data_IF_543107600874
#
_entry.id   IF_543107600874
#
_cell.length_a   1.000
_cell.length_b   1.000
_cell.length_c   1.000
_cell.angle_alpha   90.00
_cell.angle_beta   90.00
_cell.angle_gamma   90.00
#
_symmetry.space_group_name_H-M   'P 1'
#
loop_
_entity.id
_entity.type
_entity.pdbx_description
1 polymer ?
#
# COMPACT_ATOMS: atom_id res chain seq x y z
N UNK A 1 19.59 -34.16 -2.83
CA UNK A 1 17.48 -33.99 -3.34
C UNK A 1 18.03 -33.94 -4.85
N UNK A 2 18.27 -34.76 -5.81
CA UNK A 2 18.10 -34.66 -7.56
C UNK A 2 17.12 -35.07 -7.82
N UNK A 3 16.10 -34.12 -7.59
CA UNK A 3 14.68 -33.75 -8.48
C UNK A 3 15.33 -33.21 -10.13
N UNK A 4 15.25 -33.90 -11.08
CA UNK A 4 15.52 -33.54 -11.83
C UNK A 4 14.93 -32.02 -12.97
N UNK A 5 15.27 -31.20 -12.71
CA UNK A 5 15.16 -29.63 -13.14
C UNK A 5 15.10 -29.65 -14.48
N UNK A 6 13.53 -29.90 -15.77
CA UNK A 6 13.69 -29.54 -17.01
C UNK A 6 13.53 -28.16 -17.04
N UNK A 7 14.49 -27.37 -17.41
CA UNK A 7 14.59 -26.26 -17.16
C UNK A 7 15.70 -25.01 -17.22
N UNK A 8 15.47 -24.13 -17.44
CA UNK A 8 16.44 -22.62 -16.88
C UNK A 8 17.67 -23.04 -15.82
N UNK A 9 17.18 -24.26 -14.58
CA UNK A 9 17.67 -24.47 -13.74
C UNK A 9 19.02 -24.89 -13.63
N UNK A 10 19.56 -25.10 -14.90
CA UNK A 10 20.55 -25.96 -15.28
C UNK A 10 22.01 -24.77 -15.58
N UNK A 11 21.37 -23.68 -15.96
CA UNK A 11 22.25 -22.56 -16.41
C UNK A 11 22.78 -22.05 -15.58
N UNK A 12 22.38 -21.57 -14.12
CA UNK A 12 22.88 -21.51 -13.22
C UNK A 12 22.96 -22.24 -11.38
N UNK A 13 24.24 -22.10 -11.16
CA UNK A 13 24.81 -22.42 -9.58
C UNK A 13 23.78 -22.22 -8.51
N UNK A 14 22.91 -22.94 -8.30
CA UNK A 14 22.08 -22.62 -6.75
C UNK A 14 22.46 -21.21 -5.78
N UNK A 15 23.99 -21.34 -5.84
CA UNK A 15 24.25 -19.68 -4.90
C UNK A 15 24.83 -18.76 -5.93
N UNK A 16 24.55 -18.99 -7.23
CA UNK A 16 24.70 -17.61 -7.91
C UNK A 16 23.36 -17.04 -8.41
N UNK A 17 22.38 -17.73 -7.44
CA UNK A 17 21.10 -17.02 -7.40
C UNK A 17 20.18 -16.81 -6.62
N UNK A 18 19.73 -15.47 -6.52
CA UNK A 18 19.19 -15.32 -5.20
C UNK A 18 17.99 -16.11 -4.41
N UNK A 19 17.96 -16.36 -3.70
CA UNK A 19 17.23 -16.78 -2.63
C UNK A 19 15.62 -16.65 -2.88
N UNK A 20 14.92 -17.99 -3.06
CA UNK A 20 13.43 -17.43 -2.75
C UNK A 20 12.75 -16.44 -1.55
N UNK A 21 13.99 -16.99 -0.71
CA UNK A 21 13.67 -16.40 0.57
C UNK A 21 13.61 -14.71 0.59
N UNK A 22 14.36 -14.53 -0.09
CA UNK A 22 14.73 -12.91 -0.82
C UNK A 22 14.01 -12.41 -1.42
N UNK A 23 13.91 -12.98 -2.37
CA UNK A 23 12.72 -12.45 -3.38
C UNK A 23 11.58 -12.14 -2.32
N UNK A 24 10.92 -13.24 -1.82
CA UNK A 24 9.45 -13.25 -1.17
C UNK A 24 9.77 -11.90 -0.39
N UNK A 25 10.56 -11.45 0.29
CA UNK A 25 11.06 -10.42 1.34
C UNK A 25 10.25 -9.01 0.01
N UNK A 26 10.47 -8.75 -0.96
CA UNK A 26 10.11 -7.86 -1.88
C UNK A 26 9.07 -8.21 -2.13
N UNK A 27 7.65 -8.86 -1.96
CA UNK A 27 6.26 -9.20 -2.68
C UNK A 27 5.40 -8.43 -1.14
N UNK A 28 4.43 -7.53 -1.58
CA UNK A 28 3.52 -7.40 -1.10
C UNK A 28 2.00 -7.76 -1.86
N UNK A 29 1.32 -7.56 -0.61
CA UNK A 29 -0.27 -8.08 -1.24
C UNK A 29 -0.43 -6.38 -1.04
N UNK A 30 -0.95 -5.91 -1.77
CA UNK A 30 -1.97 -4.38 -1.87
C UNK A 30 -2.57 -4.05 -0.97
N UNK A 31 -3.35 -2.55 -0.81
CA UNK A 31 -3.69 -2.20 0.04
C UNK A 31 -5.19 -2.73 -0.20
N UNK A 32 -6.08 -3.79 0.91
CA UNK A 32 -6.98 -3.85 0.49
C UNK A 32 -8.26 -3.85 1.80
N UNK A 33 -9.31 -2.82 2.20
CA UNK A 33 -9.53 -2.29 3.02
C UNK A 33 -10.45 -3.33 3.32
N UNK A 34 -10.69 -3.46 4.74
CA UNK A 34 -11.48 -4.12 5.59
C UNK A 34 -13.28 -3.33 5.25
N UNK A 35 -14.12 -4.21 4.97
CA UNK A 35 -15.09 -3.69 4.34
C UNK A 35 -15.17 -4.15 2.73
N UNK A 36 -14.03 -4.29 2.05
CA UNK A 36 -13.44 -4.40 0.83
C UNK A 36 -13.63 -6.27 1.01
N UNK A 37 -12.46 -6.71 1.89
CA UNK A 37 -13.10 -8.22 2.00
C UNK A 37 -13.40 -8.31 3.69
N UNK A 38 -13.75 -9.62 4.14
CA UNK A 38 -14.01 -10.19 5.73
C UNK A 38 -13.09 -9.57 6.18
N UNK A 39 -13.45 -9.98 7.71
CA UNK A 39 -12.45 -9.85 9.16
C UNK A 39 -11.33 -11.21 8.62
N UNK A 40 -12.34 -12.55 8.46
CA UNK A 40 -10.94 -13.77 8.05
C UNK A 40 -10.45 -13.53 7.11
N UNK A 41 -10.74 -13.25 6.22
CA UNK A 41 -10.08 -13.12 4.71
C UNK A 41 -8.79 -11.95 5.03
N UNK A 42 -9.37 -10.70 5.37
CA UNK A 42 -8.00 -9.57 5.68
C UNK A 42 -6.82 -10.46 6.96
N UNK A 43 -7.22 -10.53 7.69
CA UNK A 43 -6.27 -11.05 8.53
C UNK A 43 -5.52 -12.36 8.16
N UNK A 44 -6.49 -13.62 7.38
CA UNK A 44 -5.45 -14.77 6.87
C UNK A 44 -4.64 -14.35 6.05
N UNK A 45 -5.08 -13.47 4.99
CA UNK A 45 -4.36 -12.52 3.80
C UNK A 45 -2.87 -12.47 4.81
N UNK A 46 -2.53 -11.52 5.91
CA UNK A 46 -1.79 -10.96 6.90
C UNK A 46 -0.91 -12.10 7.43
N UNK A 47 -1.75 -13.21 7.33
CA UNK A 47 -1.35 -14.27 8.61
C UNK A 47 0.30 -14.99 7.50
N UNK A 48 -0.68 -15.03 6.26
CA UNK A 48 -0.05 -15.72 5.56
C UNK A 48 1.16 -15.37 4.49
N UNK A 49 1.62 -13.63 4.85
CA UNK A 49 2.24 -12.92 4.03
C UNK A 49 3.09 -12.87 4.82
N UNK A 50 2.75 -12.61 6.29
CA UNK A 50 3.61 -12.74 7.37
C UNK A 50 4.26 -14.36 7.43
N UNK A 51 3.86 -15.50 7.44
CA UNK A 51 4.40 -16.55 7.45
C UNK A 51 5.93 -16.56 6.64
N UNK A 52 5.41 -16.04 4.98
CA UNK A 52 6.24 -15.96 4.24
C UNK A 52 7.60 -15.44 3.93
N UNK A 53 7.62 -14.43 5.22
CA UNK A 53 8.23 -12.86 5.11
C UNK A 53 8.28 -12.13 4.35
N UNK A 54 7.01 -12.02 3.26
CA UNK A 54 6.49 -10.82 2.93
C UNK A 54 5.49 -10.12 3.88
N UNK A 55 5.05 -9.30 3.02
CA UNK A 55 4.04 -8.11 3.59
C UNK A 55 2.96 -7.70 3.42
N UNK A 56 1.71 -7.47 3.93
CA UNK A 56 0.20 -7.04 3.63
C UNK A 56 0.23 -5.88 4.16
N UNK A 57 -0.76 -5.28 3.04
CA UNK A 57 -1.16 -3.86 3.60
C UNK A 57 -2.45 -3.84 3.98
N UNK A 58 -2.94 -3.10 5.07
CA UNK A 58 -4.02 -2.60 5.57
C UNK A 58 -5.31 -2.46 5.01
N UNK A 59 -4.78 -1.48 3.98
CA UNK A 59 -5.68 -0.92 3.16
C UNK A 59 -6.10 0.39 4.37
N UNK A 60 -7.19 1.55 3.78
CA UNK A 60 -7.84 2.45 4.30
C UNK A 60 -8.81 2.64 5.62
N UNK A 61 -9.00 0.96 5.51
CA UNK A 61 -9.91 0.76 6.64
C UNK A 61 -9.65 0.28 7.93
N UNK A 62 -8.15 0.49 8.94
CA UNK A 62 -7.94 0.65 9.84
C UNK A 62 -7.96 -1.04 10.40
N UNK A 63 -7.21 -1.51 11.48
CA UNK A 63 -6.98 -2.73 11.87
C UNK A 63 -7.53 -2.45 13.15
N UNK A 64 -8.13 -3.58 13.83
CA UNK A 64 -8.51 -4.13 15.13
C UNK A 64 -7.00 -3.80 15.88
N UNK A 65 -7.05 -3.45 16.96
CA UNK A 65 -5.94 -3.67 18.21
C UNK A 65 -5.67 -4.91 18.40
N UNK A 66 -6.61 -5.86 18.54
CA UNK A 66 -6.53 -7.36 18.73
C UNK A 66 -5.77 -7.79 18.20
N UNK A 67 -5.62 -7.89 16.90
CA UNK A 67 -4.50 -8.06 15.88
C UNK A 67 -2.88 -7.32 15.72
N UNK A 68 -2.86 -6.69 16.67
CA UNK A 68 -1.26 -6.39 16.70
C UNK A 68 -0.61 -7.26 18.14
N UNK A 69 -1.21 -8.35 18.22
CA UNK A 69 -0.84 -9.55 19.15
C UNK A 69 -0.82 -10.98 18.20
N UNK A 70 0.40 -11.38 18.84
CA UNK A 70 0.72 -12.79 18.08
C UNK A 70 -0.39 -13.74 18.84
N UNK A 71 -0.58 -14.92 17.82
CA UNK A 71 -1.73 -15.62 18.38
C UNK A 71 -0.99 -16.33 19.07
N UNK A 72 -1.68 -17.87 19.99
CA UNK A 72 -0.63 -18.99 20.73
C UNK A 72 -0.05 -19.62 19.90
N UNK A 73 -0.71 -19.50 18.74
CA UNK A 73 0.53 -20.45 17.68
C UNK A 73 1.58 -19.98 17.20
N UNK A 74 2.03 -18.38 17.86
CA UNK A 74 2.82 -17.98 16.85
C UNK A 74 2.71 -17.15 15.68
N UNK A 75 1.29 -17.29 14.96
CA UNK A 75 0.94 -16.11 14.02
C UNK A 75 0.78 -14.96 13.87
N UNK A 76 1.48 -14.21 13.26
CA UNK A 76 1.35 -12.68 13.14
C UNK A 76 -0.34 -12.24 12.61
N UNK A 77 -1.18 -11.49 12.92
CA UNK A 77 -1.92 -11.36 12.27
C UNK A 77 -2.02 -9.66 11.91
N UNK A 78 -1.17 -9.15 11.97
CA UNK A 78 -1.25 -7.51 11.89
C UNK A 78 -0.85 -7.86 10.39
N UNK A 79 -1.14 -6.51 9.92
CA UNK A 79 -0.82 -6.16 8.04
C UNK A 79 0.66 -5.37 8.55
N UNK A 80 1.78 -5.63 8.00
CA UNK A 80 3.10 -5.06 8.41
C UNK A 80 3.10 -3.58 7.90
N UNK A 81 2.41 -3.27 6.54
CA UNK A 81 2.34 -1.73 5.98
C UNK A 81 0.39 -1.24 6.51
N UNK A 82 0.58 -0.29 6.91
CA UNK A 82 -0.71 0.33 7.77
C UNK A 82 -0.98 1.97 6.16
N UNK A 83 -2.06 1.26 5.75
CA UNK A 83 -2.13 2.93 4.98
C UNK A 83 -2.93 3.81 5.58
N UNK A 84 -3.06 5.11 5.09
CA UNK A 84 -3.53 6.79 5.51
C UNK A 84 -4.04 6.97 4.14
N UNK A 85 -5.17 7.38 4.23
CA UNK A 85 -6.13 7.90 2.77
C UNK A 85 -6.12 8.83 3.47
N UNK A 86 -6.62 9.92 2.68
CA UNK A 86 -7.65 11.11 2.39
C UNK A 86 -8.96 11.08 3.73
N UNK A 87 -9.48 10.39 3.81
CA UNK A 87 -10.64 9.54 5.13
C UNK A 87 -10.02 9.05 6.19
N UNK A 88 -8.57 8.88 6.43
CA UNK A 88 -8.44 8.45 7.94
C UNK A 88 -9.05 7.59 8.55
N UNK A 89 -9.20 6.38 7.83
CA UNK A 89 -10.50 5.70 8.79
C UNK A 89 -9.58 4.63 9.92
N UNK A 90 -9.89 4.65 10.74
CA UNK A 90 -9.17 3.88 11.66
C UNK A 90 -7.49 4.20 12.02
N UNK A 91 -7.05 5.54 11.62
CA UNK A 91 -6.03 5.67 11.85
C UNK A 91 -5.93 6.35 13.38
N UNK A 92 -4.90 5.62 14.33
CA UNK A 92 -4.33 6.20 15.90
C UNK A 92 -3.00 5.83 15.65
N UNK A 93 -2.67 6.61 16.84
CA UNK A 93 -1.11 6.65 17.31
C UNK A 93 -0.86 5.11 17.38
N UNK A 94 -1.55 4.18 18.08
CA UNK A 94 -1.74 2.54 18.21
C UNK A 94 -1.39 1.76 16.82
N UNK A 95 -2.03 2.28 15.77
CA UNK A 95 -1.76 1.28 14.70
C UNK A 95 -0.59 1.94 13.83
N UNK A 96 -0.76 3.18 14.12
CA UNK A 96 0.88 3.61 13.45
C UNK A 96 2.22 3.06 13.93
N UNK A 97 2.22 3.05 15.06
CA UNK A 97 3.36 2.09 16.44
C UNK A 97 3.55 0.63 15.71
N UNK A 98 2.05 -0.02 15.15
CA UNK A 98 2.51 -0.93 15.01
C UNK A 98 2.51 -1.90 13.41
N UNK A 99 3.87 -1.02 12.95
CA UNK A 99 3.83 -1.32 11.55
C UNK A 99 5.85 -1.17 11.12
N UNK A 100 5.67 -1.80 10.23
CA UNK A 100 7.03 -1.66 9.95
C UNK A 100 6.97 -0.52 8.56
N UNK A 101 6.08 -0.27 8.27
CA UNK A 101 5.96 0.61 6.94
C UNK A 101 4.39 1.04 6.60
N UNK A 102 4.36 2.45 6.37
CA UNK A 102 3.09 3.37 6.66
C UNK A 102 2.92 3.71 5.06
N UNK A 103 2.21 3.84 4.95
CA UNK A 103 1.32 4.28 3.20
C UNK A 103 0.56 5.58 2.90
N UNK A 104 0.93 6.03 2.48
CA UNK A 104 0.49 7.63 2.26
C UNK A 104 -0.24 7.19 0.61
N UNK A 105 -1.55 6.94 1.07
CA UNK A 105 -2.14 7.08 0.00
C UNK A 105 -3.01 8.31 -0.45
N UNK A 106 -2.18 8.62 -1.62
CA UNK A 106 -3.04 10.11 -3.11
C UNK A 106 -3.63 9.65 -3.11
N UNK A 107 -3.97 8.94 -4.28
CA UNK A 107 -5.28 8.34 -4.89
C UNK A 107 -4.84 6.76 -5.52
N UNK A 108 -6.04 6.61 -5.99
CA UNK A 108 -5.94 4.96 -6.82
C UNK A 108 -5.87 4.90 -7.96
N UNK A 109 -5.06 3.97 -8.66
CA UNK A 109 -4.97 3.66 -9.94
C UNK A 109 -6.09 3.38 -10.97
N UNK A 110 -6.80 2.21 -9.80
CA UNK A 110 -7.86 2.16 -10.98
C UNK A 110 -9.29 2.98 -10.71
N UNK A 111 -9.09 3.69 -10.45
CA UNK A 111 -9.97 4.88 -10.31
C UNK A 111 -9.32 6.21 -9.92
N UNK A 112 -8.62 6.84 -10.93
CA UNK A 112 -8.32 8.36 -10.60
C UNK A 112 -9.13 9.07 -10.61
N UNK A 113 -9.52 9.87 -8.97
CA UNK A 113 -10.26 10.98 -9.62
C UNK A 113 -11.58 10.96 -8.79
N UNK A 114 -11.91 9.34 -8.34
CA UNK A 114 -13.39 9.32 -7.58
C UNK A 114 -13.06 8.57 -6.39
N UNK A 115 -12.08 8.43 -5.87
CA UNK A 115 -11.71 8.18 -4.30
C UNK A 115 -12.12 6.99 -3.48
N UNK A 116 -11.85 6.70 -2.77
CA UNK A 116 -12.29 5.50 -1.51
C UNK A 116 -13.76 5.44 -1.35
N UNK A 117 -14.89 4.40 -1.34
CA UNK A 117 -16.09 4.32 -1.59
C UNK A 117 -16.42 2.65 -0.47
N UNK A 118 -16.98 3.22 0.43
CA UNK A 118 -18.04 1.66 0.99
C UNK A 118 -19.29 2.24 1.31
N UNK A 119 -20.31 1.31 0.84
CA UNK A 119 -21.51 1.60 0.71
C UNK A 119 -22.01 1.01 1.92
N UNK A 120 -23.17 1.97 2.55
CA UNK A 120 -23.74 1.53 4.17
C UNK A 120 -24.38 0.23 4.45
N UNK A 121 -24.44 -0.78 3.58
CA UNK A 121 -24.64 -1.69 3.63
C UNK A 121 -23.10 -2.82 4.09
N UNK A 122 -22.19 -2.16 3.69
CA UNK A 122 -20.66 -3.10 4.06
C UNK A 122 -20.41 -2.31 5.26
N UNK A 123 -21.10 -1.08 6.12
CA UNK A 123 -20.61 -0.79 7.30
C UNK A 123 -21.49 -1.42 8.30
N UNK A 124 -20.94 -2.60 8.60
CA UNK A 124 -20.97 -3.09 10.12
C UNK A 124 -20.77 -2.54 11.31
N UNK A 125 -21.17 -2.99 12.46
CA UNK A 125 -20.69 -2.35 13.98
C UNK A 125 -19.28 -2.59 14.18
N UNK A 126 -18.87 -3.53 13.69
CA UNK A 126 -17.13 -3.48 13.48
C UNK A 126 -16.46 -2.43 12.71
N UNK A 127 -17.03 -2.46 11.73
CA UNK A 127 -16.28 -1.51 10.48
C UNK A 127 -16.86 0.01 11.38
N UNK A 128 -18.04 0.65 11.69
CA UNK A 128 -18.11 1.74 12.04
C UNK A 128 -17.57 1.83 13.37
N UNK A 129 -16.92 0.86 13.84
CA UNK A 129 -16.49 1.24 15.45
C UNK A 129 -14.87 1.66 14.95
N UNK A 130 -14.19 0.51 13.80
CA UNK A 130 -12.91 1.03 13.61
C UNK A 130 -12.82 2.01 12.57
N UNK A 131 -14.00 2.64 12.08
CA UNK A 131 -13.61 3.68 10.92
C UNK A 131 -13.91 5.52 11.71
N UNK A 132 -14.63 4.81 13.19
CA UNK A 132 -14.98 6.20 14.03
C UNK A 132 -16.18 6.70 13.65
N UNK A 133 -16.99 5.92 12.90
CA UNK A 133 -18.12 6.05 12.03
C UNK A 133 -19.56 5.74 12.13
N UNK A 134 -20.80 5.98 11.92
CA UNK A 134 -21.74 5.91 12.19
C UNK A 134 -22.25 4.33 11.13
N UNK A 135 -22.75 3.19 11.96
CA UNK A 135 -23.33 2.09 11.34
C UNK A 135 -24.25 2.19 10.42
N UNK A 136 -24.31 1.31 9.14
CA UNK A 136 -25.55 1.55 7.90
C UNK A 136 -24.75 2.79 7.02
N UNK A 137 -23.71 3.88 7.12
CA UNK A 137 -23.91 5.17 6.63
C UNK A 137 -22.64 4.75 5.66
N UNK A 138 -22.87 5.16 4.48
CA UNK A 138 -21.90 5.49 3.11
C UNK A 138 -20.46 6.21 3.48
N UNK A 139 -19.48 5.39 3.60
CA UNK A 139 -18.07 6.38 3.86
C UNK A 139 -17.47 6.82 2.42
N UNK A 140 -17.17 7.89 2.36
CA UNK A 140 -16.27 8.23 1.15
C UNK A 140 -14.89 8.86 1.66
N UNK A 141 -13.81 8.15 0.91
CA UNK A 141 -12.52 8.86 1.07
C UNK A 141 -11.98 10.26 0.00
N UNK A 142 -11.69 11.02 0.17
CA UNK A 142 -12.39 11.81 -1.15
C UNK A 142 -10.76 11.59 -1.79
N UNK A 143 -10.91 12.19 -3.26
CA UNK A 143 -9.31 12.09 -3.90
C UNK A 143 -8.96 13.41 -4.47
N UNK A 144 -8.00 13.80 -4.58
CA UNK A 144 -6.77 12.92 -3.78
C UNK A 144 -7.08 13.28 -2.44
N UNK A 145 -5.63 12.98 -1.90
CA UNK A 145 -5.65 13.05 -0.45
C UNK A 145 -5.41 14.23 -0.35
N UNK A 146 -6.79 15.19 0.54
CA UNK A 146 -7.28 16.51 0.26
C UNK A 146 -7.06 17.40 1.03
N UNK A 147 -5.71 16.75 2.44
CA UNK A 147 -5.00 17.92 3.10
C UNK A 147 -3.73 17.90 2.53
N UNK A 148 -3.30 17.85 1.36
CA UNK A 148 -2.05 17.47 0.51
C UNK A 148 -2.16 18.30 -0.79
N UNK A 149 -1.87 19.73 -0.40
CA UNK A 149 -2.00 21.15 -1.88
C UNK A 149 -0.69 21.20 -2.26
N UNK A 150 0.69 20.97 -1.82
CA UNK A 150 2.03 21.11 -1.97
C UNK A 150 2.94 19.83 -1.83
N UNK A 151 3.90 19.86 -2.29
CA UNK A 151 4.78 18.43 -1.73
C UNK A 151 5.28 19.21 -0.49
N UNK A 152 5.23 20.34 0.11
CA UNK A 152 5.98 20.66 1.27
C UNK A 152 4.86 20.04 2.34
N UNK A 153 3.42 20.43 1.97
CA UNK A 153 2.60 19.56 2.78
C UNK A 153 2.95 18.09 2.64
N UNK A 154 3.07 17.08 1.86
CA UNK A 154 3.56 16.04 1.90
C UNK A 154 4.82 15.42 3.02
N UNK A 155 5.36 16.33 2.68
CA UNK A 155 6.94 16.65 3.62
C UNK A 155 6.71 16.63 5.13
N UNK A 156 6.04 17.71 5.11
CA UNK A 156 5.19 17.94 6.68
C UNK A 156 4.38 16.28 7.47
N UNK A 157 3.78 15.79 6.49
CA UNK A 157 3.11 14.37 6.73
C UNK A 157 3.99 13.64 6.89
N UNK A 158 4.82 13.43 6.31
CA UNK A 158 6.22 12.29 5.94
C UNK A 158 7.09 12.15 7.40
N UNK A 159 7.36 13.80 7.54
CA UNK A 159 7.69 14.15 9.18
C UNK A 159 7.20 13.35 10.08
N UNK A 160 5.93 14.46 10.04
CA UNK A 160 5.13 13.40 11.42
C UNK A 160 5.30 12.19 11.49
N UNK A 161 4.72 11.34 10.59
CA UNK A 161 4.30 10.34 10.43
C UNK A 161 6.15 9.79 10.83
N UNK A 162 6.95 9.69 10.47
CA UNK A 162 8.36 9.37 11.29
C UNK A 162 8.70 10.26 12.81
N UNK A 163 8.26 11.15 13.32
CA UNK A 163 7.65 11.29 14.55
C UNK A 163 7.23 10.31 15.19
N UNK A 164 6.03 9.90 14.57
CA UNK A 164 5.02 9.21 15.91
C UNK A 164 5.90 7.67 15.69
N UNK A 165 6.41 7.15 14.17
CA UNK A 165 7.08 5.57 13.93
C UNK A 165 8.46 6.16 13.60
N UNK A 166 9.32 6.27 14.24
CA UNK A 166 10.39 6.34 13.95
C UNK A 166 11.37 5.28 13.05
N UNK A 167 10.98 4.06 13.47
CA UNK A 167 11.49 2.64 12.75
C UNK A 167 10.81 2.63 11.43
N UNK A 168 9.35 2.68 11.25
CA UNK A 168 9.06 2.53 10.36
C UNK A 168 9.25 3.28 8.75
N UNK A 169 9.23 2.47 7.66
CA UNK A 169 9.51 3.13 6.22
C UNK A 169 8.21 4.00 6.08
N UNK A 170 8.68 5.14 5.10
CA UNK A 170 7.43 6.04 4.68
C UNK A 170 7.00 5.65 3.73
N UNK A 171 6.13 5.15 2.62
CA UNK A 171 5.75 5.24 1.31
C UNK A 171 4.84 5.81 0.92
N UNK A 172 4.61 6.52 -0.47
CA UNK A 172 4.03 7.32 -1.04
C UNK A 172 3.61 6.47 -2.47
N UNK A 173 1.91 6.02 -2.26
CA UNK A 173 1.04 5.83 -3.37
C UNK A 173 0.65 6.87 -4.24
N UNK A 174 1.21 6.94 -5.59
CA UNK A 174 0.86 7.76 -6.42
C UNK A 174 0.47 7.14 -7.83
N UNK A 175 -0.33 7.60 -8.54
CA UNK A 175 -1.34 7.25 -9.70
C UNK A 175 -0.22 7.33 -10.87
N UNK A 176 -0.16 6.56 -11.84
CA UNK A 176 0.34 6.07 -13.35
C UNK A 176 -0.55 7.29 -14.05
N UNK A 177 0.18 8.59 -14.28
CA UNK A 177 -0.43 9.47 -14.98
C UNK A 177 0.58 10.09 -15.94
N UNK A 178 0.48 11.19 -17.17
CA UNK A 178 1.92 12.07 -17.33
C UNK A 178 1.94 12.80 -16.46
N UNK A 179 3.46 13.24 -16.47
CA UNK A 179 3.58 13.74 -15.52
C UNK A 179 4.38 13.82 -14.27
N UNK A 180 3.92 12.34 -14.00
CA UNK A 180 3.95 11.60 -12.68
C UNK A 180 5.77 11.63 -12.05
N UNK A 181 6.52 11.26 -13.23
CA UNK A 181 7.94 11.62 -12.77
C UNK A 181 8.38 12.60 -11.93
N UNK A 182 7.67 13.98 -12.33
CA UNK A 182 7.97 15.39 -11.47
C UNK A 182 7.68 15.01 -9.94
N UNK A 183 6.33 14.57 -9.81
CA UNK A 183 5.82 14.36 -8.65
C UNK A 183 6.51 13.01 -8.02
N UNK A 184 7.16 12.45 -8.57
CA UNK A 184 7.74 11.49 -7.93
C UNK A 184 9.28 12.48 -7.33
N UNK A 185 9.85 13.05 -8.17
CA UNK A 185 10.79 13.75 -7.85
C UNK A 185 10.58 14.51 -6.69
N UNK A 186 9.56 15.18 -6.17
CA UNK A 186 9.39 15.63 -5.31
C UNK A 186 9.15 15.22 -4.10
N UNK A 187 8.41 14.28 -4.15
CA UNK A 187 7.99 12.58 -3.04
C UNK A 187 9.68 12.08 -2.67
N UNK A 188 10.63 11.96 -3.28
CA UNK A 188 12.08 11.79 -3.47
C UNK A 188 12.61 12.56 -2.32
N UNK A 189 12.53 13.76 -2.90
CA UNK A 189 13.07 15.05 -1.99
C UNK A 189 12.48 15.81 -0.70
N UNK A 190 11.20 14.90 -0.25
CA UNK A 190 10.48 14.92 0.45
C UNK A 190 10.93 14.13 1.58
N UNK A 191 11.60 12.71 1.59
CA UNK A 191 12.50 11.71 2.36
C UNK A 191 11.41 10.95 2.58
N UNK A 192 10.71 10.40 1.59
CA UNK A 192 9.73 9.28 1.12
C UNK A 192 11.26 8.05 1.44
N UNK A 193 10.98 6.81 1.37
CA UNK A 193 11.78 5.81 1.87
C UNK A 193 10.86 4.94 0.62
N UNK A 194 10.18 4.77 -0.07
CA UNK A 194 9.35 4.31 -0.83
C UNK A 194 8.42 4.93 -1.89
N UNK A 195 8.33 4.86 -3.11
CA UNK A 195 7.38 5.03 -4.26
C UNK A 195 6.31 4.27 -4.63
N UNK A 196 5.12 3.77 -4.34
CA UNK A 196 4.32 2.86 -5.22
C UNK A 196 3.56 3.67 -6.74
N UNK A 197 4.47 3.09 -7.54
CA UNK A 197 3.11 3.85 -8.66
C UNK A 197 1.90 2.68 -9.11
N UNK A 198 0.68 3.07 -8.89
CA UNK A 198 -0.40 2.70 -9.00
C UNK A 198 -0.79 2.56 -10.22
N UNK A 199 -1.54 1.32 -10.98
CA UNK A 199 -1.81 1.50 -12.20
C UNK A 199 -3.09 0.87 -11.93
N UNK A 200 -3.81 0.87 -13.27
CA UNK A 200 -5.42 0.37 -13.77
C UNK A 200 -5.33 -0.70 -13.23
N UNK A 201 -4.65 -1.43 -12.92
CA UNK A 201 -4.73 -3.02 -12.39
C UNK A 201 -4.32 -3.25 -11.13
N UNK A 202 -4.21 -1.90 -10.38
CA UNK A 202 -4.62 -1.85 -9.17
C UNK A 202 -5.75 -2.09 -8.15
N UNK A 203 -6.40 -2.63 -8.73
CA UNK A 203 -7.64 -3.30 -8.43
C UNK A 203 -8.94 -2.28 -7.04
N UNK A 204 -9.86 -2.39 -6.83
CA UNK A 204 -10.62 -1.87 -6.04
C UNK A 204 -11.85 -2.69 -5.78
N UNK A 205 -12.74 -3.04 -4.07
CA UNK A 205 -13.78 -3.09 -4.04
C UNK A 205 -14.67 -2.57 -3.84
N UNK A 206 -14.81 -1.11 -4.51
CA UNK A 206 -16.14 -0.53 -5.07
C UNK A 206 -15.97 0.56 -5.88
N UNK A 207 -16.18 0.47 -7.14
CA UNK A 207 -16.23 1.17 -8.00
C UNK A 207 -17.17 0.82 -9.00
N UNK A 208 -17.33 1.81 -10.48
CA UNK A 208 -18.48 1.91 -11.35
C UNK A 208 -18.28 1.12 -12.36
N UNK A 209 -19.05 0.14 -12.99
CA UNK A 209 -18.31 -0.72 -14.03
C UNK A 209 -17.45 0.01 -14.93
N UNK A 210 -18.26 1.25 -15.29
CA UNK A 210 -16.67 1.93 -16.99
C UNK A 210 -15.86 2.62 -15.94
N UNK A 211 -15.67 3.15 -14.81
CA UNK A 211 -14.64 3.26 -14.18
C UNK A 211 -13.26 2.17 -14.19
N UNK A 212 -13.82 0.94 -13.56
CA UNK A 212 -12.52 -0.14 -13.69
C UNK A 212 -12.31 -0.54 -15.61
N UNK A 213 -13.28 0.15 -16.19
CA UNK A 213 -12.79 -0.68 -17.75
C UNK A 213 -12.23 0.30 -18.73
N UNK A 214 -12.22 1.41 -18.17
CA UNK A 214 -12.00 2.66 -18.94
C UNK A 214 -11.23 3.89 -17.97
N UNK A 215 -10.76 3.91 -16.82
CA UNK A 215 -10.02 5.00 -16.26
C UNK A 215 -8.86 4.44 -15.58
N UNK A 216 -8.26 5.43 -15.52
CA UNK A 216 -6.48 4.56 -15.37
C UNK A 216 -5.73 4.58 -16.39
N UNK A 217 -4.08 4.77 -16.68
CA UNK A 217 -3.22 3.89 -17.11
C UNK A 217 -2.47 2.18 -16.75
N UNK A 218 -1.81 1.96 -17.59
CA UNK A 218 -0.68 1.19 -17.30
C UNK A 218 0.70 1.48 -16.24
N UNK A 219 0.29 0.88 -15.71
CA UNK A 219 1.89 0.99 -14.29
C UNK A 219 3.34 1.04 -15.19
N UNK A 220 3.02 0.44 -16.31
CA UNK A 220 4.54 0.64 -16.71
C UNK A 220 4.75 1.99 -17.46
N UNK A 221 4.11 2.82 -17.80
CA UNK A 221 4.11 3.81 -18.42
C UNK A 221 4.64 4.46 -17.31
N UNK A 222 3.60 4.76 -16.27
CA UNK A 222 4.12 5.39 -14.89
C UNK A 222 5.35 5.34 -14.23
N UNK A 223 5.92 3.74 -13.92
CA UNK A 223 7.34 3.28 -13.63
C UNK A 223 8.37 3.81 -14.59
N UNK A 224 8.13 4.04 -16.04
CA UNK A 224 9.14 4.21 -16.53
C UNK A 224 9.57 5.63 -16.18
N UNK A 225 8.34 6.43 -16.56
CA UNK A 225 8.59 7.72 -16.53
C UNK A 225 9.02 8.34 -14.99
N UNK A 226 8.78 7.74 -13.83
CA UNK A 226 9.64 8.08 -12.60
C UNK A 226 11.03 7.71 -13.15
N UNK A 227 11.04 6.25 -12.87
CA UNK A 227 12.38 6.09 -13.58
C UNK A 227 13.41 6.68 -14.01
N UNK A 228 12.95 7.02 -15.22
CA UNK A 228 13.53 8.60 -15.90
C UNK A 228 14.28 9.49 -15.35
N UNK A 229 12.55 9.86 -14.48
CA UNK A 229 12.96 11.41 -14.02
C UNK A 229 13.96 11.61 -12.88
N UNK A 230 13.90 10.87 -12.31
CA UNK A 230 14.62 10.30 -10.94
C UNK A 230 16.03 10.10 -11.42
N UNK A 231 16.60 9.31 -12.29
CA UNK A 231 17.71 9.32 -12.63
C UNK A 231 18.39 10.39 -13.16
N UNK A 232 17.65 10.93 -14.28
CA UNK A 232 17.84 12.87 -14.63
C UNK A 232 17.99 13.33 -13.77
N UNK A 233 17.44 13.07 -12.57
CA UNK A 233 17.67 14.33 -11.53
C UNK A 233 18.73 13.70 -10.35
N UNK A 234 19.22 12.51 -9.83
CA UNK A 234 20.14 11.87 -9.10
C UNK A 234 19.75 11.79 -8.28
N UNK A 235 18.29 11.04 -8.11
CA UNK A 235 17.02 10.69 -7.11
C UNK A 235 16.97 9.18 -7.40
N UNK A 236 17.16 8.79 -8.32
CA UNK A 236 17.09 7.16 -8.53
C UNK A 236 17.13 6.25 -7.20
N UNK A 237 18.20 6.44 -6.57
CA UNK A 237 19.15 5.18 -5.41
C UNK A 237 18.51 5.93 -4.41
N UNK A 238 17.43 6.54 -4.10
CA UNK A 238 17.22 7.35 -2.84
C UNK A 238 15.77 6.99 -2.58
N UNK A 239 14.88 6.23 -3.10
CA UNK A 239 14.03 5.65 -3.15
C UNK A 239 13.94 3.86 -3.54
N UNK A 240 12.88 3.50 -3.19
CA UNK A 240 12.45 2.11 -3.52
C UNK A 240 11.21 2.35 -4.42
N UNK A 241 11.03 1.88 -5.66
CA UNK A 241 10.14 1.96 -6.79
C UNK A 241 9.38 0.29 -6.41
N UNK A 242 8.17 0.78 -6.49
CA UNK A 242 7.08 -0.49 -6.32
C UNK A 242 5.76 -0.09 -7.14
N UNK A 243 5.29 -1.38 -7.41
CA UNK A 243 4.12 -1.07 -8.67
C UNK A 243 2.99 -1.98 -8.18
N UNK A 244 1.43 -1.62 -8.25
CA UNK A 244 0.35 -2.27 -8.08
C UNK A 244 -0.39 -2.67 -9.44
#
# INVERSE_FOLDING_TARGET
DRSPSRGLGDVYKRQEVQSAQDIRKRLVAPGISLGALSPEAHETLSIAMNRIGAKSDSGEGGEDSSRFKLRPNGDNPSSRIKQIASGRFGVTAEYLNNCDEIEIKVAQGAKPGEGGQLPGGKVTGLIAKLRHSTKGVTLISPPPHHDIYSIEDLAQLIYDLKQINPKAKVCVKLVAQSGIGTVAAGVAKAKADSILISGHNGGTGASPQTSIKYAGLPWELGLSEVHQVLSLNNLRDKVILRTD
#
